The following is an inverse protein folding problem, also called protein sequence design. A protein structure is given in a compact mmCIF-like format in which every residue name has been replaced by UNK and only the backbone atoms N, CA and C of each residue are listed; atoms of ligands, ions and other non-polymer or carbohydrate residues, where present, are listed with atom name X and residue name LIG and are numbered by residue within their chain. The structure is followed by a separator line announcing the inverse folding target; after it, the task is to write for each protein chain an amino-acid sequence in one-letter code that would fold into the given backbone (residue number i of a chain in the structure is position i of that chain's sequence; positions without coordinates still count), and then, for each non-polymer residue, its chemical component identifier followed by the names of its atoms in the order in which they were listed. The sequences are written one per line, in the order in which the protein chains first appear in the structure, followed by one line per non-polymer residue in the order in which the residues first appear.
data_IF_412498796163
#
_entry.id   IF_412498796163
#
_cell.length_a   1.000
_cell.length_b   1.000
_cell.length_c   1.000
_cell.angle_alpha   90.00
_cell.angle_beta   90.00
_cell.angle_gamma   90.00
#
_symmetry.space_group_name_H-M   'P 1'
#
loop_
_entity.id
_entity.type
_entity.pdbx_description
1 polymer ?
#
# COMPACT_ATOMS: atom_id res chain seq x y z
N UNK A 1 15.70 -17.20 -9.26
CA UNK A 1 14.44 -17.72 -8.18
C UNK A 1 13.60 -16.75 -8.05
N UNK A 2 12.66 -16.91 -8.21
CA UNK A 2 11.11 -15.44 -8.09
C UNK A 2 11.17 -15.90 -6.85
N UNK A 3 11.49 -14.17 -5.79
CA UNK A 3 11.21 -13.72 -5.21
C UNK A 3 9.52 -14.00 -4.65
N UNK A 4 9.28 -14.60 -3.51
CA UNK A 4 7.77 -14.78 -3.06
C UNK A 4 7.52 -13.23 -2.21
N UNK A 5 6.81 -12.05 -2.58
CA UNK A 5 6.32 -11.08 -2.42
C UNK A 5 5.03 -11.40 -1.55
N UNK A 6 4.38 -10.66 -0.21
CA UNK A 6 3.73 -11.01 0.78
C UNK A 6 2.87 -9.10 0.90
N UNK A 7 1.88 -9.33 1.00
CA UNK A 7 0.76 -8.30 1.15
C UNK A 7 0.72 -8.26 2.69
N UNK A 8 1.03 -7.32 3.59
CA UNK A 8 1.02 -7.61 5.02
C UNK A 8 0.11 -6.14 5.12
N UNK A 9 -0.81 -6.58 6.28
CA UNK A 9 -1.70 -5.15 7.37
C UNK A 9 -0.92 -5.21 8.58
N UNK A 10 -0.42 -4.18 8.90
CA UNK A 10 -0.14 -3.17 10.27
C UNK A 10 -1.71 -3.56 11.25
N UNK A 11 -1.60 -4.30 12.54
CA UNK A 11 -2.66 -3.93 13.08
C UNK A 11 -2.28 -3.73 14.90
N UNK A 12 -3.29 -3.61 15.51
CA UNK A 12 -2.68 -3.32 16.96
C UNK A 12 -1.69 -4.30 17.39
N UNK A 13 -1.38 -5.34 17.29
CA UNK A 13 -0.49 -6.36 17.79
C UNK A 13 0.35 -6.84 16.88
N UNK A 14 0.71 -6.02 15.94
CA UNK A 14 2.22 -6.62 14.59
C UNK A 14 1.60 -7.00 13.12
N UNK A 15 1.50 -7.26 12.79
CA UNK A 15 1.48 -7.50 11.45
C UNK A 15 0.47 -8.87 11.22
N UNK A 16 -0.26 -8.68 9.61
CA UNK A 16 -1.15 -10.17 9.35
C UNK A 16 -0.81 -10.15 7.85
N UNK A 17 -0.20 -11.12 7.83
CA UNK A 17 -0.13 -11.88 6.17
C UNK A 17 -1.42 -11.87 5.63
N UNK A 18 -1.91 -11.07 4.59
CA UNK A 18 -3.03 -10.92 3.99
C UNK A 18 -2.87 -11.99 2.77
N UNK A 19 -1.55 -11.97 1.69
CA UNK A 19 -1.41 -12.90 0.92
C UNK A 19 0.10 -12.84 0.57
N UNK A 20 0.37 -14.15 0.28
CA UNK A 20 1.66 -14.26 -0.98
C UNK A 20 1.63 -14.84 -1.77
N UNK A 21 2.15 -13.73 -3.01
CA UNK A 21 1.92 -13.66 -4.23
C UNK A 21 3.68 -13.49 -4.56
N UNK A 22 3.61 -14.22 -6.18
CA UNK A 22 4.88 -14.08 -6.62
C UNK A 22 5.20 -12.78 -7.79
N UNK A 23 3.92 -11.87 -7.77
CA UNK A 23 3.64 -11.02 -8.93
C UNK A 23 3.12 -10.12 -7.78
N UNK A 24 2.67 -9.22 -8.61
CA UNK A 24 2.11 -8.12 -7.48
C UNK A 24 0.43 -7.95 -8.10
N UNK A 25 -0.16 -8.66 -9.53
CA UNK A 25 -1.01 -9.13 -9.81
C UNK A 25 -1.87 -10.49 -9.09
N UNK A 26 -1.04 -10.80 -7.78
CA UNK A 26 -1.34 -12.02 -7.01
C UNK A 26 -2.06 -11.18 -5.88
N UNK A 27 -1.89 -9.97 -5.88
CA UNK A 27 -2.23 -8.69 -4.71
C UNK A 27 -3.83 -7.56 -5.26
N UNK A 28 -3.58 -7.58 -6.11
CA UNK A 28 -5.14 -7.22 -7.24
C UNK A 28 -6.13 -7.74 -6.56
N UNK A 29 -6.73 -8.92 -6.27
CA UNK A 29 -7.80 -9.29 -5.20
C UNK A 29 -8.01 -8.76 -3.88
N UNK A 30 -7.27 -8.49 -2.90
CA UNK A 30 -7.25 -8.19 -1.98
C UNK A 30 -7.42 -6.49 -1.57
N UNK A 31 -6.66 -6.09 -2.87
CA UNK A 31 -6.32 -4.30 -2.68
C UNK A 31 -7.92 -3.63 -3.20
N UNK A 32 -8.29 -4.74 -4.22
CA UNK A 32 -10.26 -4.42 -4.33
C UNK A 32 -10.98 -4.52 -2.92
N UNK A 33 -10.68 -5.38 -2.50
CA UNK A 33 -11.30 -6.04 -1.24
C UNK A 33 -11.29 -4.81 -0.39
N UNK A 34 -9.93 -4.39 0.20
CA UNK A 34 -9.95 -3.59 0.98
C UNK A 34 -10.16 -1.91 0.45
N UNK A 35 -10.36 -1.78 -1.22
CA UNK A 35 -10.95 -0.54 -1.27
C UNK A 35 -12.17 -0.55 -1.24
N UNK A 36 -13.11 -1.69 -1.71
CA UNK A 36 -14.59 -1.37 -1.09
C UNK A 36 -14.80 -1.39 0.30
N UNK A 37 -14.31 -1.76 1.31
CA UNK A 37 -14.14 -1.61 2.87
C UNK A 37 -14.05 -0.41 2.98
N UNK A 38 -12.94 0.54 2.24
CA UNK A 38 -12.35 2.04 2.17
C UNK A 38 -13.63 3.05 1.42
N UNK A 39 -14.20 2.12 1.05
CA UNK A 39 -14.87 3.23 0.17
C UNK A 39 -16.47 3.47 1.01
N UNK A 40 -16.46 4.80 0.91
CA UNK A 40 -17.47 5.64 2.05
C UNK A 40 -17.17 5.65 3.34
N UNK A 41 -16.03 5.54 3.91
CA UNK A 41 -14.79 5.65 5.36
C UNK A 41 -14.48 7.03 4.92
N UNK A 42 -14.17 8.38 5.74
CA UNK A 42 -13.72 9.69 5.31
C UNK A 42 -12.39 9.41 5.87
N UNK A 43 -11.27 9.26 5.01
CA UNK A 43 -10.24 9.17 4.68
C UNK A 43 -10.03 10.69 4.22
N UNK A 44 -9.12 11.56 5.08
CA UNK A 44 -8.40 12.66 4.85
C UNK A 44 -7.61 12.12 3.82
N UNK A 45 -6.95 11.53 3.93
CA UNK A 45 -5.10 11.46 3.10
C UNK A 45 -4.91 9.72 2.47
N UNK A 46 -4.39 9.94 1.78
CA UNK A 46 -3.81 8.26 1.13
C UNK A 46 -2.58 8.67 0.64
N UNK A 47 -1.66 7.74 1.55
CA UNK A 47 -0.07 8.12 0.97
C UNK A 47 0.45 7.31 0.49
N UNK A 48 1.62 6.22 -0.23
CA UNK A 48 2.47 5.31 -0.34
C UNK A 48 3.62 5.62 -0.41
N UNK A 49 4.45 4.81 0.33
CA UNK A 49 6.27 5.07 0.69
C UNK A 49 7.08 4.05 -0.51
N UNK A 50 7.68 4.26 -1.28
CA UNK A 50 8.59 3.21 -1.79
C UNK A 50 9.77 3.35 -1.60
N UNK A 51 10.76 2.22 -1.95
CA UNK A 51 12.09 1.92 -1.87
C UNK A 51 12.76 2.29 -2.98
N UNK A 52 12.52 1.58 -3.93
CA UNK A 52 13.22 1.48 -5.81
C UNK A 52 12.27 1.63 -6.70
N UNK A 53 11.21 1.42 -6.43
CA UNK A 53 10.43 1.22 -7.60
C UNK A 53 9.03 2.19 -7.29
N UNK A 54 9.30 3.34 -7.79
CA UNK A 54 9.33 4.65 -8.32
C UNK A 54 7.40 4.65 -9.52
N UNK A 55 8.02 4.06 -10.37
CA UNK A 55 6.61 3.69 -11.58
C UNK A 55 6.21 2.96 -10.93
N UNK A 56 6.14 1.60 -10.58
CA UNK A 56 5.16 0.77 -10.22
C UNK A 56 4.24 1.35 -8.78
N UNK A 57 5.17 2.77 -8.10
CA UNK A 57 4.71 3.30 -6.71
C UNK A 57 3.62 4.17 -7.50
N UNK A 58 3.60 5.02 -8.57
CA UNK A 58 2.88 5.39 -9.17
C UNK A 58 1.67 5.08 -9.72
N UNK A 59 1.62 3.82 -10.64
CA UNK A 59 0.51 2.99 -11.53
C UNK A 59 -0.40 2.87 -9.93
N UNK A 60 0.39 2.39 -8.62
CA UNK A 60 -0.57 1.93 -7.95
C UNK A 60 -1.39 2.89 -7.26
N UNK A 61 -0.81 4.14 -6.98
CA UNK A 61 -1.18 4.77 -6.38
C UNK A 61 -2.01 5.67 -7.39
N UNK A 62 -1.95 6.09 -8.28
CA UNK A 62 -3.25 6.36 -9.46
C UNK A 62 -4.59 6.02 -9.41
N UNK A 63 -4.17 3.93 -9.07
CA UNK A 63 -5.22 3.30 -9.52
C UNK A 63 -5.92 3.70 -8.05
N UNK A 64 -5.41 2.98 -7.21
CA UNK A 64 -6.12 3.53 -5.87
C UNK A 64 -6.61 4.72 -5.47
N UNK A 65 -6.21 5.90 -5.77
CA UNK A 65 -6.76 7.33 -5.34
C UNK A 65 -7.98 7.30 -6.45
N UNK A 66 -7.99 6.69 -7.76
CA UNK A 66 -8.74 6.73 -8.94
C UNK A 66 -9.92 6.07 -7.76
N UNK A 67 -9.95 4.75 -7.45
CA UNK A 67 -11.24 3.84 -6.78
C UNK A 67 -11.53 4.11 -5.51
N UNK A 68 -10.45 5.20 -4.80
CA UNK A 68 -11.26 5.79 -3.69
C UNK A 68 -11.74 7.33 -3.54
N UNK A 69 -11.35 7.70 -5.01
CA UNK A 69 -11.64 9.18 -4.89
C UNK A 69 -10.97 10.40 -4.06
N UNK A 70 -9.26 10.08 -3.97
CA UNK A 70 -8.16 10.77 -3.11
C UNK A 70 -7.37 11.10 -3.88
N UNK A 71 -6.79 11.92 -3.57
CA UNK A 71 -5.45 12.38 -4.21
C UNK A 71 -3.92 11.89 -3.00
N UNK A 72 -3.45 10.77 -4.06
CA UNK A 72 -2.19 10.00 -3.38
C UNK A 72 -1.25 11.16 -3.16
N UNK A 73 -0.14 10.85 -2.13
CA UNK A 73 1.12 11.44 -2.01
C UNK A 73 1.94 10.50 -2.24
N UNK A 74 2.29 10.42 -3.36
CA UNK A 74 3.56 9.90 -3.20
C UNK A 74 5.43 10.63 -2.44
N UNK A 75 5.69 9.24 -1.80
CA UNK A 75 7.32 9.58 -1.05
C UNK A 75 8.55 8.38 -0.87
N UNK A 76 9.38 9.10 -1.05
CA UNK A 76 10.40 7.90 -0.54
C UNK A 76 10.05 7.34 0.46
N UNK A 77 10.49 6.05 0.88
CA UNK A 77 10.37 5.50 2.39
C UNK A 77 12.00 6.10 2.88
N UNK A 78 11.55 6.08 4.08
CA UNK A 78 12.72 6.85 5.26
C UNK A 78 13.73 5.65 5.36
N UNK A 79 15.02 6.01 5.76
CA UNK A 79 15.87 5.41 5.96
C UNK A 79 15.20 4.01 7.11
N UNK A 80 14.80 4.48 7.87
CA UNK A 80 14.27 3.30 8.89
C UNK A 80 13.13 2.47 8.18
N UNK A 81 12.24 2.99 7.29
CA UNK A 81 10.88 2.50 6.83
C UNK A 81 11.81 1.26 5.59
N UNK A 82 12.66 1.84 5.09
CA UNK A 82 13.68 0.78 4.23
C UNK A 82 14.28 -0.52 4.73
N UNK A 83 15.12 0.26 6.01
CA UNK A 83 15.14 -1.07 6.78
C UNK A 83 14.18 -2.54 7.32
N UNK A 84 13.10 -1.80 7.23
CA UNK A 84 12.08 -2.93 7.64
C UNK A 84 11.19 -3.15 6.92
N UNK A 85 10.79 -2.67 5.60
CA UNK A 85 10.56 -3.62 4.16
C UNK A 85 11.34 -3.46 3.54
N UNK A 86 12.47 -3.99 3.26
CA UNK A 86 13.67 -3.90 2.20
C UNK A 86 13.59 -3.23 1.21
N UNK A 87 14.56 -3.17 0.41
CA UNK A 87 15.06 -2.40 -0.75
C UNK A 87 13.58 -2.44 -2.25
N UNK A 88 12.80 -3.64 -1.57
CA UNK A 88 11.74 -3.61 -2.91
C UNK A 88 10.41 -3.48 -2.21
N UNK A 89 10.15 -2.79 -1.22
CA UNK A 89 8.67 -2.55 -0.56
C UNK A 89 7.96 -1.73 -0.63
N UNK A 90 6.93 -1.60 -0.89
CA UNK A 90 5.70 -0.27 -0.61
C UNK A 90 5.25 -0.57 0.54
N UNK A 91 4.79 0.70 0.69
CA UNK A 91 3.93 0.42 2.31
C UNK A 91 2.52 1.60 2.12
N UNK A 92 1.52 1.41 1.88
CA UNK A 92 0.36 2.44 1.71
C UNK A 92 -0.16 2.95 2.81
N UNK A 93 -0.92 4.17 3.39
CA UNK A 93 -1.63 4.70 4.49
C UNK A 93 -2.17 4.93 4.07
N UNK A 94 -3.77 5.02 5.33
CA UNK A 94 -5.06 5.75 4.99
C UNK A 94 -4.49 6.35 5.87
N UNK A 95 -4.70 7.92 5.88
CA UNK A 95 -5.24 8.46 7.39
C UNK A 95 -6.75 9.14 7.87
N UNK A 96 -7.78 8.96 8.17
CA UNK A 96 -8.70 8.96 8.64
C UNK A 96 -8.79 10.40 8.88
N UNK A 97 -9.85 11.31 8.08
CA UNK A 97 -9.85 12.32 8.08
C UNK A 97 -10.19 12.82 10.02
N UNK A 98 -9.43 14.30 10.83
CA UNK A 98 -9.80 14.25 11.85
C UNK A 98 -11.50 15.50 11.67
N UNK A 99 -12.57 14.34 11.30
CA UNK A 99 -13.79 15.58 11.86
C UNK A 99 -14.01 16.72 12.93
#
# INVERSE_FOLDING_TARGET
MLESSCLLRLEKDGFTVLKRGRTFKAFEPVLEDMTEEWRGQAFGRFALSYTSHEELAEELAAELASKLGLEPALEPASPFLRTMIGEQGLVFYFAASKG
#
